data_IF_661474380666
#
_entry.id   IF_661474380666
#
_cell.length_a   1.000
_cell.length_b   1.000
_cell.length_c   1.000
_cell.angle_alpha   90.00
_cell.angle_beta   90.00
_cell.angle_gamma   90.00
#
_symmetry.space_group_name_H-M   'P 1'
#
loop_
_entity.id
_entity.type
_entity.pdbx_description
1 polymer ?
#
# COMPACT_ATOMS: atom_id res chain seq x y z
N UNK A 1 -24.71 -14.52 46.43
CA UNK A 1 -24.74 -13.11 45.81
C UNK A 1 -23.71 -13.71 44.70
N UNK A 2 -24.31 -14.37 44.02
CA UNK A 2 -23.68 -14.06 42.32
C UNK A 2 -23.57 -13.09 41.29
N UNK A 3 -22.49 -12.21 41.17
CA UNK A 3 -22.46 -11.37 40.21
C UNK A 3 -22.74 -11.85 38.73
N UNK A 4 -23.33 -11.54 37.45
CA UNK A 4 -22.86 -12.20 36.54
C UNK A 4 -21.97 -11.09 36.02
N UNK A 5 -21.29 -11.88 35.19
CA UNK A 5 -19.79 -11.34 33.99
C UNK A 5 -20.68 -10.74 32.98
N UNK A 6 -20.52 -9.65 32.50
CA UNK A 6 -20.73 -8.98 31.38
C UNK A 6 -20.07 -9.86 30.35
N UNK A 7 -20.63 -10.09 29.24
CA UNK A 7 -20.23 -10.44 28.17
C UNK A 7 -20.47 -9.55 27.59
N UNK A 8 -19.26 -8.51 26.66
CA UNK A 8 -19.39 -7.48 26.06
C UNK A 8 -19.42 -8.28 24.62
N UNK A 9 -20.88 -8.28 23.69
CA UNK A 9 -21.11 -8.65 22.29
C UNK A 9 -20.25 -7.29 21.32
N UNK A 10 -19.48 -7.53 20.88
CA UNK A 10 -19.00 -6.95 19.59
C UNK A 10 -19.68 -6.96 18.48
N UNK A 11 -20.68 -5.58 18.32
CA UNK A 11 -21.39 -5.42 17.18
C UNK A 11 -20.70 -5.86 16.31
N UNK A 12 -21.24 -7.00 15.09
CA UNK A 12 -20.38 -7.17 14.07
C UNK A 12 -20.75 -6.65 12.70
N UNK A 13 -20.13 -5.64 12.06
CA UNK A 13 -21.00 -4.54 11.11
C UNK A 13 -20.75 -5.54 9.76
N UNK A 14 -21.51 -6.21 8.72
CA UNK A 14 -21.94 -6.90 7.85
C UNK A 14 -22.02 -5.75 7.09
N UNK A 15 -21.03 -5.71 6.32
CA UNK A 15 -21.19 -4.64 4.83
C UNK A 15 -21.32 -5.09 3.78
N UNK A 16 -22.43 -5.64 2.98
CA UNK A 16 -22.49 -6.01 2.15
C UNK A 16 -22.35 -5.43 0.78
N UNK A 17 -21.62 -6.17 -0.30
CA UNK A 17 -21.28 -5.25 -1.66
C UNK A 17 -21.75 -6.38 -2.67
N UNK A 18 -22.66 -5.18 -3.79
CA UNK A 18 -23.43 -6.14 -4.82
C UNK A 18 -22.11 -6.76 -6.32
N UNK A 19 -21.93 -8.19 -6.13
CA UNK A 19 -20.88 -8.36 -7.20
C UNK A 19 -21.51 -7.98 -8.72
N UNK A 20 -20.86 -8.36 -9.91
CA UNK A 20 -20.72 -7.91 -11.12
C UNK A 20 -21.89 -8.98 -11.22
N UNK A 21 -21.99 -10.20 -10.88
CA UNK A 21 -22.91 -11.29 -11.02
C UNK A 21 -24.35 -11.08 -10.21
N UNK A 22 -25.03 -10.09 -9.17
CA UNK A 22 -25.33 -9.30 -8.26
C UNK A 22 -25.35 -10.07 -7.41
N UNK A 23 -24.54 -10.60 -6.64
CA UNK A 23 -24.11 -11.77 -5.47
C UNK A 23 -23.34 -10.57 -4.93
N UNK A 24 -24.11 -10.13 -3.38
CA UNK A 24 -23.02 -9.44 -2.48
C UNK A 24 -22.07 -10.11 -2.04
N UNK A 25 -20.74 -9.56 -2.07
CA UNK A 25 -19.43 -9.83 -1.54
C UNK A 25 -19.84 -9.51 -0.10
N UNK A 26 -19.62 -10.18 0.87
CA UNK A 26 -19.46 -9.44 2.06
C UNK A 26 -18.05 -10.05 2.64
N UNK A 27 -17.52 -8.84 3.59
CA UNK A 27 -16.19 -8.89 3.75
C UNK A 27 -16.32 -8.81 5.53
N UNK A 28 -15.48 -10.09 6.47
CA UNK A 28 -15.64 -9.48 7.52
C UNK A 28 -13.66 -9.67 7.36
N UNK A 29 -13.23 -8.54 8.67
CA UNK A 29 -11.68 -8.34 9.18
C UNK A 29 -11.63 -9.03 10.28
N UNK A 30 -11.12 -9.73 10.80
CA UNK A 30 -10.72 -10.11 12.56
C UNK A 30 -8.66 -9.80 12.70
N UNK A 31 -8.20 -8.82 13.14
CA UNK A 31 -7.24 -8.38 13.30
C UNK A 31 -6.02 -9.65 14.52
N UNK A 32 -5.38 -9.98 13.80
CA UNK A 32 -4.44 -11.44 14.50
C UNK A 32 -3.96 -10.74 15.98
N UNK A 33 -3.91 -9.62 15.80
CA UNK A 33 -3.27 -9.78 17.36
C UNK A 33 -3.53 -8.09 18.18
N UNK A 34 -3.46 -7.83 19.02
CA UNK A 34 -3.86 -6.76 19.80
C UNK A 34 -2.73 -5.91 19.90
N UNK A 35 -1.77 -5.47 19.04
CA UNK A 35 -0.75 -4.21 18.28
C UNK A 35 -0.28 -4.89 16.78
N UNK A 36 0.32 -3.44 16.09
CA UNK A 36 1.25 -3.46 15.90
C UNK A 36 2.03 -4.62 15.10
N UNK A 37 2.52 -4.89 14.15
CA UNK A 37 3.80 -6.29 14.06
C UNK A 37 4.60 -5.33 13.99
N UNK A 38 4.81 -4.03 13.20
CA UNK A 38 6.12 -3.28 12.76
C UNK A 38 6.04 -1.94 13.83
N UNK A 39 6.50 -1.51 14.33
CA UNK A 39 6.80 -0.30 15.01
C UNK A 39 7.88 0.41 15.50
N UNK A 40 7.93 1.93 15.43
CA UNK A 40 9.13 2.51 15.78
C UNK A 40 10.35 1.45 16.92
N UNK A 41 9.55 1.20 17.79
CA UNK A 41 10.37 0.57 18.99
C UNK A 41 10.80 -1.14 18.48
N UNK A 42 10.39 -1.48 16.69
CA UNK A 42 10.91 -2.90 16.90
C UNK A 42 12.79 -2.85 16.02
N UNK A 43 12.64 -1.42 15.63
CA UNK A 43 14.30 -1.09 15.50
C UNK A 43 15.28 0.18 15.23
N UNK A 44 16.04 0.74 15.99
CA UNK A 44 15.98 2.14 15.57
C UNK A 44 16.31 2.29 14.17
N UNK A 45 16.79 1.66 13.20
CA UNK A 45 17.14 1.83 11.85
C UNK A 45 15.91 2.03 11.20
N UNK A 46 14.52 2.34 11.75
CA UNK A 46 13.38 1.99 10.90
C UNK A 46 12.77 3.72 10.92
N UNK A 47 13.27 4.07 11.97
CA UNK A 47 12.57 5.65 12.42
C UNK A 47 11.14 5.09 12.60
N UNK A 48 10.52 6.47 12.89
CA UNK A 48 8.81 7.01 13.04
C UNK A 48 7.81 6.41 12.01
N UNK A 49 8.47 7.12 11.18
CA UNK A 49 7.48 6.87 9.89
C UNK A 49 7.60 5.44 9.52
N UNK A 50 6.70 4.59 8.98
CA UNK A 50 6.41 3.49 8.99
C UNK A 50 4.89 3.07 8.25
N UNK A 51 5.31 2.93 6.63
CA UNK A 51 3.70 2.45 5.66
C UNK A 51 4.46 1.56 4.36
N UNK A 52 3.31 1.44 3.57
CA UNK A 52 3.16 0.43 2.35
C UNK A 52 3.56 -0.53 2.89
N UNK A 53 3.17 -1.47 3.42
CA UNK A 53 3.51 -3.09 3.77
C UNK A 53 3.58 -4.02 2.42
N UNK A 54 4.76 -4.78 2.14
CA UNK A 54 4.18 -5.73 1.07
C UNK A 54 4.81 -6.88 2.10
N UNK A 55 4.15 -8.26 1.59
CA UNK A 55 4.41 -9.51 2.53
C UNK A 55 5.03 -10.36 1.54
N UNK A 56 5.51 -11.31 1.43
CA UNK A 56 5.81 -12.28 0.55
C UNK A 56 6.52 -13.81 1.45
N UNK A 57 6.02 -14.87 1.21
CA UNK A 57 6.57 -16.24 1.40
C UNK A 57 7.91 -16.44 0.93
N UNK A 58 9.10 -16.60 1.40
CA UNK A 58 10.09 -16.97 0.86
C UNK A 58 9.77 -17.47 -0.02
N UNK A 59 10.64 -17.87 -1.65
CA UNK A 59 10.59 -19.12 -1.96
C UNK A 59 11.43 -20.35 -1.58
N UNK A 60 11.06 -21.67 -2.06
CA UNK A 60 12.02 -22.44 -1.22
C UNK A 60 13.18 -22.39 -2.51
N UNK A 61 13.35 -22.17 -2.83
CA UNK A 61 14.79 -21.66 -4.18
C UNK A 61 15.95 -20.67 -3.68
N UNK A 62 14.90 -19.83 -2.45
CA UNK A 62 16.12 -19.09 -1.80
C UNK A 62 17.33 -19.67 -1.33
N UNK A 63 18.18 -19.75 -1.28
CA UNK A 63 19.49 -20.17 -0.08
C UNK A 63 19.56 -19.44 1.02
N UNK A 64 19.63 -20.04 1.95
CA UNK A 64 19.96 -19.16 3.51
C UNK A 64 19.13 -17.89 3.85
N UNK A 65 17.32 -18.03 3.65
CA UNK A 65 16.70 -17.16 3.76
C UNK A 65 17.48 -16.76 5.67
N UNK A 66 16.90 -15.33 5.71
CA UNK A 66 16.64 -14.66 7.09
C UNK A 66 15.40 -15.21 7.62
N UNK A 67 14.51 -15.68 7.19
CA UNK A 67 13.29 -15.98 8.08
C UNK A 67 12.26 -16.76 6.67
N UNK A 68 11.32 -17.69 7.36
CA UNK A 68 10.22 -17.69 6.52
C UNK A 68 9.33 -16.99 5.64
N UNK A 69 9.25 -15.60 6.50
CA UNK A 69 8.40 -14.50 5.63
C UNK A 69 9.51 -13.49 5.06
N UNK A 70 9.29 -12.69 4.60
CA UNK A 70 10.03 -11.08 4.25
C UNK A 70 8.43 -9.68 4.07
N UNK A 71 8.72 -9.27 4.81
CA UNK A 71 7.41 -7.56 4.59
C UNK A 71 8.79 -6.60 4.27
N UNK A 72 8.50 -6.12 3.50
CA UNK A 72 8.98 -5.07 2.89
C UNK A 72 7.87 -3.79 3.39
N UNK A 73 8.58 -2.42 3.47
CA UNK A 73 8.12 -1.07 3.90
C UNK A 73 8.77 0.06 3.70
N UNK A 74 8.04 1.09 4.16
CA UNK A 74 9.30 2.14 3.62
C UNK A 74 8.68 3.32 4.44
N UNK A 75 9.66 4.57 4.83
CA UNK A 75 9.42 5.80 5.41
C UNK A 75 8.80 6.61 3.88
N UNK A 76 8.05 7.14 3.95
CA UNK A 76 6.79 8.12 3.27
C UNK A 76 7.95 8.73 2.06
N UNK A 77 9.36 9.47 2.47
CA UNK A 77 9.92 10.39 2.08
C UNK A 77 11.88 9.40 2.36
N UNK A 78 11.55 8.55 2.97
CA UNK A 78 12.67 7.55 2.55
C UNK A 78 13.33 7.46 1.73
N UNK A 79 14.74 6.66 2.22
CA UNK A 79 16.08 7.03 0.80
C UNK A 79 16.38 5.58 1.11
N UNK A 80 15.54 4.65 1.15
CA UNK A 80 15.60 3.22 1.47
C UNK A 80 14.21 2.01 1.29
N UNK A 81 14.52 0.93 0.59
CA UNK A 81 13.06 0.09 1.14
C UNK A 81 13.90 -0.30 2.28
N UNK A 82 12.88 -0.42 3.35
CA UNK A 82 13.06 -1.64 4.85
C UNK A 82 12.59 -2.54 4.43
N UNK A 83 13.20 -3.73 5.61
CA UNK A 83 12.92 -5.46 5.41
C UNK A 83 13.14 -5.78 6.69
N UNK A 84 11.79 -6.28 7.31
CA UNK A 84 11.70 -6.97 8.37
C UNK A 84 11.28 -8.75 7.72
N UNK A 85 12.18 -9.35 8.61
CA UNK A 85 11.49 -11.00 7.88
C UNK A 85 11.40 -12.04 9.34
N UNK A 86 10.33 -13.14 9.57
CA UNK A 86 9.93 -13.60 10.45
C UNK A 86 9.45 -15.07 10.40
N UNK A 87 9.64 -15.98 11.44
CA UNK A 87 9.18 -17.32 11.08
C UNK A 87 7.69 -17.69 10.90
N UNK A 88 7.02 -16.41 11.46
CA UNK A 88 5.55 -17.11 11.80
C UNK A 88 4.98 -15.86 11.15
N UNK A 89 3.74 -15.52 10.82
CA UNK A 89 3.03 -14.39 10.45
C UNK A 89 2.89 -13.13 11.47
N UNK A 90 2.67 -13.89 12.62
CA UNK A 90 2.59 -13.04 14.01
C UNK A 90 3.78 -12.86 14.49
N UNK A 91 4.85 -12.80 14.34
CA UNK A 91 6.51 -12.26 14.55
C UNK A 91 6.26 -13.50 15.48
N UNK A 92 7.96 -13.79 16.03
CA UNK A 92 8.39 -11.84 16.34
C UNK A 92 9.54 -11.53 14.85
N UNK A 93 8.98 -10.82 14.63
CA UNK A 93 9.48 -9.81 13.55
C UNK A 93 10.94 -9.36 13.72
N UNK A 94 11.94 -9.20 12.51
CA UNK A 94 13.52 -9.10 12.77
C UNK A 94 13.75 -7.42 11.68
N UNK A 95 14.33 -7.04 12.10
CA UNK A 95 14.66 -5.80 11.16
C UNK A 95 15.86 -6.08 10.54
N UNK A 96 16.01 -6.18 9.28
CA UNK A 96 17.32 -6.30 8.70
C UNK A 96 17.65 -4.78 7.87
N UNK A 97 18.88 -4.43 9.05
CA UNK A 97 19.04 -2.69 9.12
C UNK A 97 19.22 -2.05 7.84
N UNK A 98 20.56 -2.97 6.90
CA UNK A 98 20.42 -2.20 5.10
C UNK A 98 19.09 -2.13 4.32
N UNK A 99 17.95 -2.71 5.06
CA UNK A 99 17.19 -2.78 3.63
C UNK A 99 17.37 -3.63 2.61
N UNK A 100 16.67 -3.24 1.60
CA UNK A 100 16.64 -4.41 0.45
C UNK A 100 16.48 -3.80 -0.71
N UNK A 101 16.66 -2.20 -1.35
CA UNK A 101 16.94 -1.22 -1.65
C UNK A 101 17.05 -0.02 -1.56
N UNK A 102 18.05 0.61 -1.72
CA UNK A 102 18.88 2.05 -1.75
C UNK A 102 18.46 2.81 -2.58
N UNK A 103 18.10 4.20 -2.18
CA UNK A 103 17.77 5.38 -3.36
C UNK A 103 18.76 5.42 -4.44
N UNK A 104 20.25 5.42 -3.89
CA UNK A 104 21.29 5.65 -4.60
C UNK A 104 21.58 4.43 -5.73
N UNK A 105 20.59 3.35 -5.28
CA UNK A 105 20.75 1.95 -6.60
C UNK A 105 19.14 1.93 -7.30
N UNK A 106 18.50 3.05 -7.38
CA UNK A 106 17.23 2.99 -7.55
C UNK A 106 16.97 3.77 -8.72
N UNK A 107 18.04 4.27 -9.55
CA UNK A 107 17.55 5.19 -10.55
C UNK A 107 16.87 6.38 -10.32
N UNK A 108 16.49 6.42 -9.46
CA UNK A 108 15.76 7.92 -8.58
C UNK A 108 16.77 9.02 -8.52
N UNK A 109 16.45 10.30 -8.82
CA UNK A 109 17.67 11.18 -8.21
C UNK A 109 17.65 11.09 -6.42
N UNK A 110 19.03 11.28 -5.99
CA UNK A 110 19.60 11.05 -5.01
C UNK A 110 19.60 12.75 -3.92
N UNK A 111 19.40 13.80 -5.13
CA UNK A 111 19.48 15.29 -4.62
C UNK A 111 17.97 16.28 -5.29
N UNK A 112 17.67 16.87 -4.06
CA UNK A 112 16.29 17.87 -4.69
C UNK A 112 16.64 18.04 -6.09
N UNK A 113 15.47 17.93 -7.14
CA UNK A 113 15.59 18.18 -8.48
C UNK A 113 15.27 19.70 -8.34
N UNK A 114 15.66 20.96 -9.10
CA UNK A 114 15.50 22.41 -9.27
C UNK A 114 13.98 22.89 -9.51
N UNK A 115 13.86 23.89 -8.83
CA UNK A 115 12.01 24.13 -8.84
C UNK A 115 12.39 24.82 -9.97
N UNK A 116 11.33 25.03 -10.70
CA UNK A 116 11.79 25.83 -11.95
C UNK A 116 10.65 27.38 -11.70
N UNK A 117 11.01 28.29 -12.13
CA UNK A 117 10.52 29.78 -11.88
C UNK A 117 8.87 29.36 -12.28
N UNK A 118 8.19 30.33 -10.97
CA UNK A 118 6.95 30.11 -10.97
C UNK A 118 6.14 29.23 -10.38
N UNK A 119 6.41 27.72 -10.55
CA UNK A 119 6.11 26.82 -10.33
C UNK A 119 5.66 26.32 -8.84
N UNK A 120 6.40 26.73 -8.00
CA UNK A 120 5.27 26.84 -6.64
C UNK A 120 4.25 27.45 -6.36
N UNK A 121 4.39 28.83 -6.81
CA UNK A 121 2.99 29.73 -6.60
C UNK A 121 2.28 29.25 -7.60
N UNK A 122 2.20 28.33 -9.37
CA UNK A 122 1.24 27.53 -9.66
C UNK A 122 0.95 26.53 -8.96
N UNK A 123 1.49 25.27 -8.46
CA UNK A 123 1.21 24.43 -7.45
C UNK A 123 0.36 24.80 -6.29
N UNK A 124 0.78 25.48 -5.74
CA UNK A 124 0.08 26.50 -4.72
C UNK A 124 -1.89 27.00 -5.40
N UNK A 125 -1.47 27.67 -6.09
CA UNK A 125 -2.73 27.94 -7.36
C UNK A 125 -3.66 26.75 -7.81
N UNK A 126 -2.99 25.93 -8.15
CA UNK A 126 -3.50 24.56 -9.10
C UNK A 126 -4.57 23.86 -7.28
N UNK A 127 -3.45 23.68 -6.45
CA UNK A 127 -4.02 22.94 -5.32
C UNK A 127 -5.32 24.08 -4.45
N UNK A 128 -5.28 24.93 -4.20
CA UNK A 128 -6.57 26.28 -4.29
C UNK A 128 -7.58 25.79 -4.91
N UNK A 129 -7.55 25.41 -6.05
CA UNK A 129 -8.75 25.42 -6.92
C UNK A 129 -9.07 23.82 -7.09
N UNK A 130 -8.53 23.28 -6.43
CA UNK A 130 -8.99 22.06 -6.10
C UNK A 130 -9.62 21.82 -4.58
N UNK A 131 -9.50 22.30 -3.90
CA UNK A 131 -10.14 22.74 -2.65
C UNK A 131 -9.13 22.02 -1.50
N UNK A 132 -8.02 22.50 -1.84
CA UNK A 132 -6.75 21.93 -1.20
C UNK A 132 -6.04 22.15 -0.49
N UNK A 133 -5.72 22.62 0.77
CA UNK A 133 -4.77 23.55 1.43
C UNK A 133 -3.69 23.08 1.74
N UNK A 134 -2.43 23.53 1.55
CA UNK A 134 -1.03 23.39 2.24
C UNK A 134 -1.12 23.86 3.50
N UNK A 135 -1.60 24.36 4.09
CA UNK A 135 -1.69 24.58 5.49
C UNK A 135 -1.17 23.63 7.03
N UNK A 136 -2.09 22.56 6.32
CA UNK A 136 -1.94 21.34 7.18
C UNK A 136 -0.56 20.40 7.08
N UNK A 137 0.06 20.37 5.98
CA UNK A 137 1.10 19.92 5.43
C UNK A 137 2.23 20.32 6.60
N UNK A 138 3.24 19.16 7.05
CA UNK A 138 3.91 18.82 8.37
C UNK A 138 5.43 19.41 7.63
N UNK A 139 5.34 19.81 6.39
CA UNK A 139 6.61 20.17 6.17
C UNK A 139 6.48 21.66 4.72
N UNK A 140 7.42 22.33 4.35
CA UNK A 140 6.99 23.33 3.58
C UNK A 140 6.48 22.22 2.22
N UNK A 141 5.93 23.41 1.14
CA UNK A 141 5.54 22.98 0.15
C UNK A 141 7.07 22.44 -1.05
N UNK A 142 7.92 23.19 -1.08
CA UNK A 142 8.94 22.86 -1.84
C UNK A 142 9.35 21.85 -1.34
N UNK A 143 9.72 21.01 -0.13
CA UNK A 143 9.44 19.97 0.65
C UNK A 143 8.80 19.07 -0.05
N UNK A 144 7.47 19.25 0.02
CA UNK A 144 6.89 18.35 -0.36
C UNK A 144 6.79 17.69 -1.78
N UNK A 145 7.43 18.42 -2.80
CA UNK A 145 6.98 18.69 -4.60
C UNK A 145 9.03 18.21 -4.79
N UNK A 146 9.96 18.08 -3.80
CA UNK A 146 11.24 18.01 -3.98
C UNK A 146 12.23 17.28 -3.18
N UNK A 147 11.60 16.60 -2.25
CA UNK A 147 12.37 15.50 -1.81
C UNK A 147 12.47 14.47 -2.31
N UNK A 148 13.90 13.56 -2.36
CA UNK A 148 14.07 12.97 -2.86
C UNK A 148 13.62 11.53 -1.85
N UNK A 149 13.05 10.50 -2.16
CA UNK A 149 12.62 9.16 -1.89
C UNK A 149 12.53 8.28 -2.40
N UNK A 150 12.32 6.77 -2.05
CA UNK A 150 11.83 5.60 -2.57
C UNK A 150 10.70 5.06 -1.72
N UNK A 151 9.56 4.59 -2.26
CA UNK A 151 8.71 4.12 -1.38
C UNK A 151 7.86 2.99 -1.79
N UNK A 152 6.72 3.03 -1.03
CA UNK A 152 5.59 1.31 -1.08
C UNK A 152 5.90 0.77 -2.27
N UNK A 153 6.83 0.23 -1.73
CA UNK A 153 6.98 -1.65 -2.52
C UNK A 153 5.65 -2.31 -2.68
N UNK A 154 5.73 -2.88 -3.60
CA UNK A 154 4.71 -4.06 -4.28
C UNK A 154 5.58 -5.12 -5.16
N UNK A 155 5.77 -6.54 -4.24
CA UNK A 155 6.81 -7.13 -4.11
C UNK A 155 5.92 -8.86 -4.61
N UNK A 156 6.43 -9.26 -5.76
CA UNK A 156 6.25 -10.80 -6.13
C UNK A 156 7.24 -11.82 -6.31
N UNK A 157 6.62 -13.09 -6.03
CA UNK A 157 7.42 -13.90 -6.30
C UNK A 157 7.39 -14.96 -7.44
N UNK A 158 7.58 -14.51 -8.79
CA UNK A 158 7.76 -15.25 -9.91
C UNK A 158 8.66 -16.68 -9.98
N UNK A 159 7.64 -17.65 -9.56
CA UNK A 159 8.27 -19.00 -9.26
C UNK A 159 8.59 -19.03 -10.51
N UNK A 160 8.58 -18.88 -11.46
CA UNK A 160 8.39 -19.85 -13.26
C UNK A 160 10.40 -19.59 -13.40
N UNK A 161 10.19 -18.12 -12.87
CA UNK A 161 11.89 -17.68 -13.73
C UNK A 161 13.27 -17.51 -12.63
N UNK A 162 12.12 -17.87 -11.31
CA UNK A 162 13.25 -17.74 -9.81
C UNK A 162 13.31 -16.63 -9.40
N UNK A 163 13.01 -15.35 -9.58
CA UNK A 163 13.07 -14.41 -9.02
C UNK A 163 12.32 -13.85 -8.57
N UNK A 164 12.24 -12.30 -7.33
CA UNK A 164 11.40 -11.85 -6.63
C UNK A 164 11.64 -10.55 -7.71
N UNK A 165 9.80 -10.05 -8.15
CA UNK A 165 10.10 -8.59 -8.38
C UNK A 165 9.30 -7.55 -7.63
N UNK A 166 10.05 -6.44 -7.16
CA UNK A 166 9.52 -5.43 -6.81
C UNK A 166 9.21 -3.84 -8.18
N UNK A 167 8.03 -3.78 -7.23
CA UNK A 167 7.49 -2.34 -7.84
C UNK A 167 7.76 -1.47 -6.55
N UNK A 168 8.27 -0.33 -7.38
CA UNK A 168 8.02 1.04 -6.31
C UNK A 168 8.28 1.93 -6.44
N UNK A 169 8.53 3.23 -6.24
CA UNK A 169 7.59 4.28 -6.56
C UNK A 169 9.31 5.46 -5.99
N UNK A 170 9.64 6.27 -6.43
CA UNK A 170 10.13 7.63 -5.99
C UNK A 170 10.02 9.19 -6.58
N UNK A 171 10.39 10.22 -6.79
CA UNK A 171 10.45 11.11 -7.04
C UNK A 171 11.41 11.53 -8.09
N UNK A 172 10.70 11.27 -9.19
CA UNK A 172 11.75 11.46 -10.88
C UNK A 172 11.54 12.70 -11.03
N UNK A 173 11.18 14.10 -10.72
CA UNK A 173 11.57 15.48 -10.60
C UNK A 173 10.78 16.27 -10.03
N UNK A 174 10.48 17.62 -10.36
CA UNK A 174 9.77 18.65 -9.37
C UNK A 174 8.43 17.81 -9.42
N UNK A 175 7.97 17.99 -8.37
CA UNK A 175 6.16 17.52 -8.27
C UNK A 175 6.02 16.02 -9.36
N UNK A 176 7.00 15.21 -9.46
CA UNK A 176 6.52 14.04 -10.64
C UNK A 176 7.11 12.56 -9.65
N UNK A 177 6.25 11.97 -9.35
CA UNK A 177 6.33 10.74 -9.04
C UNK A 177 6.39 9.84 -10.51
N UNK A 178 6.89 8.51 -10.02
CA UNK A 178 6.40 7.43 -11.04
C UNK A 178 7.17 5.97 -10.70
N UNK A 179 6.82 5.21 -11.07
CA UNK A 179 7.11 3.99 -10.54
C UNK A 179 8.13 3.09 -11.47
N UNK A 180 9.01 2.48 -10.98
CA UNK A 180 10.31 1.54 -11.19
C UNK A 180 9.85 0.17 -11.09
N UNK A 181 10.30 -0.86 -11.25
CA UNK A 181 10.75 -2.42 -10.90
C UNK A 181 12.09 -2.52 -10.79
N UNK A 182 12.68 -3.83 -9.86
CA UNK A 182 13.62 -3.94 -9.35
C UNK A 182 13.33 -5.64 -9.61
N UNK A 183 14.65 -6.43 -9.45
CA UNK A 183 14.73 -7.94 -9.45
C UNK A 183 15.80 -8.39 -8.33
N UNK A 184 15.52 -9.11 -7.77
CA UNK A 184 16.14 -10.03 -6.85
C UNK A 184 16.19 -11.92 -7.50
N UNK A 185 17.35 -12.08 -6.39
CA UNK A 185 17.40 -13.58 -6.66
C UNK A 185 17.31 -14.21 -4.99
N UNK A 186 17.40 -13.50 -3.87
CA UNK A 186 17.44 -13.32 -2.86
C UNK A 186 16.05 -12.64 -1.96
N UNK A 187 15.85 -11.71 -2.26
CA UNK A 187 14.41 -11.16 -1.87
C UNK A 187 15.55 -10.10 -0.63
N UNK A 188 16.84 -9.83 -0.74
CA UNK A 188 17.31 -9.26 -0.13
C UNK A 188 17.87 -8.06 -0.95
N UNK A 189 18.79 -8.15 -2.01
CA UNK A 189 19.15 -7.19 -2.96
C UNK A 189 19.03 -7.37 -4.08
N UNK A 190 18.00 -6.04 -4.42
CA UNK A 190 17.35 -5.68 -5.61
C UNK A 190 18.52 -4.95 -6.57
N UNK A 191 17.96 -5.23 -7.53
CA UNK A 191 18.77 -4.39 -8.67
C UNK A 191 17.57 -3.79 -9.40
N UNK A 192 17.38 -2.77 -9.24
CA UNK A 192 16.42 -1.76 -10.19
C UNK A 192 16.74 -1.60 -11.56
N UNK A 193 15.96 -1.45 -12.08
CA UNK A 193 15.64 -0.78 -13.73
C UNK A 193 15.76 0.33 -13.68
N UNK A 194 16.13 0.83 -15.23
CA UNK A 194 16.05 2.25 -15.16
C UNK A 194 14.36 2.62 -16.32
N UNK A 195 13.80 1.67 -16.59
CA UNK A 195 12.28 1.95 -17.24
C UNK A 195 11.48 2.60 -16.24
N UNK A 196 10.44 3.43 -16.16
CA UNK A 196 9.42 3.86 -16.08
C UNK A 196 8.30 3.29 -16.31
N UNK A 197 7.58 3.00 -15.54
CA UNK A 197 6.13 1.90 -16.10
C UNK A 197 4.78 2.91 -15.88
N UNK A 198 5.16 3.88 -15.04
CA UNK A 198 3.53 4.78 -14.51
C UNK A 198 3.49 5.53 -14.02
N UNK A 199 2.66 5.81 -12.86
CA UNK A 199 2.63 6.45 -11.75
C UNK A 199 2.60 5.88 -10.46
N UNK A 200 3.13 7.06 -9.43
CA UNK A 200 3.27 5.94 -8.25
C UNK A 200 2.06 4.95 -7.41
N UNK A 201 2.67 4.36 -6.86
CA UNK A 201 1.54 3.42 -5.89
C UNK A 201 1.20 2.27 -6.83
N UNK A 202 1.80 1.93 -7.99
CA UNK A 202 1.69 0.96 -8.51
C UNK A 202 1.66 -0.62 -8.29
N UNK A 203 0.27 -1.51 -8.03
CA UNK A 203 0.11 -2.39 -7.61
C UNK A 203 -0.48 -3.08 -8.63
N UNK A 204 0.37 -4.45 -8.71
CA UNK A 204 0.02 -5.65 -9.86
C UNK A 204 -0.40 -6.42 -9.89
N UNK A 205 -0.94 -7.35 -10.84
CA UNK A 205 -1.69 -8.51 -10.87
C UNK A 205 -1.89 -9.32 -12.24
N UNK A 206 -2.08 -10.71 -11.99
CA UNK A 206 -1.74 -11.16 -13.29
C UNK A 206 -3.14 -11.78 -13.89
N UNK A 207 -3.84 -11.64 -14.81
CA UNK A 207 -4.59 -11.70 -15.98
C UNK A 207 -4.71 -12.10 -17.09
N UNK A 208 -5.04 -13.31 -17.73
CA UNK A 208 -4.93 -13.59 -19.13
C UNK A 208 -3.48 -13.40 -20.27
N UNK A 209 -2.52 -14.03 -19.40
CA UNK A 209 -1.18 -13.83 -19.50
C UNK A 209 -0.48 -12.19 -19.72
N UNK A 210 -1.16 -11.88 -19.10
CA UNK A 210 -0.63 -10.35 -18.92
C UNK A 210 -0.25 -9.69 -17.86
N UNK A 211 0.09 -8.48 -17.02
CA UNK A 211 0.79 -8.18 -16.15
C UNK A 211 -0.66 -6.64 -16.01
N UNK A 212 -1.32 -6.89 -14.79
CA UNK A 212 -1.91 -5.47 -15.31
C UNK A 212 -1.79 -4.75 -14.09
N UNK A 213 -1.92 -3.53 -13.57
CA UNK A 213 -2.18 -2.85 -12.55
C UNK A 213 -2.48 -1.41 -12.18
N UNK A 214 -2.59 -1.30 -11.47
CA UNK A 214 -3.45 -0.32 -10.49
C UNK A 214 -2.46 1.00 -9.76
N UNK A 215 -2.69 2.11 -10.26
CA UNK A 215 -1.53 3.27 -10.15
C UNK A 215 -2.79 4.49 -9.40
N UNK A 216 -1.75 5.38 -8.19
CA UNK A 216 -2.72 6.25 -7.61
C UNK A 216 -2.90 7.73 -8.81
N UNK A 217 -4.42 8.13 -9.14
CA UNK A 217 -5.47 7.77 -8.07
C UNK A 217 -6.39 6.87 -8.78
N UNK A 218 -6.10 5.31 -9.29
CA UNK A 218 -6.95 3.94 -10.18
C UNK A 218 -6.88 4.26 -11.53
N UNK A 219 -5.33 4.93 -11.75
CA UNK A 219 -5.33 4.64 -13.27
C UNK A 219 -4.99 3.10 -13.27
N UNK A 220 -5.19 1.91 -14.71
CA UNK A 220 -4.35 0.88 -14.93
C UNK A 220 -3.49 1.27 -16.14
N UNK A 221 -2.93 0.09 -15.69
CA UNK A 221 -1.94 -0.21 -16.52
C UNK A 221 -2.01 -1.64 -17.40
N UNK A 222 -1.69 -2.05 -18.49
CA UNK A 222 -1.04 -3.15 -19.00
C UNK A 222 0.22 -3.44 -19.03
N UNK A 223 1.04 -4.70 -19.12
CA UNK A 223 2.23 -4.87 -19.72
C UNK A 223 2.71 -6.40 -20.05
N UNK A 224 2.88 -6.98 -21.11
CA UNK A 224 3.16 -8.35 -21.63
C UNK A 224 4.11 -8.85 -20.24
N UNK A 225 4.90 -8.22 -19.66
CA UNK A 225 5.97 -9.25 -18.91
C UNK A 225 6.40 -8.69 -17.44
N UNK A 226 5.22 -7.68 -17.47
CA UNK A 226 5.43 -6.70 -16.00
C UNK A 226 6.55 -5.91 -15.55
N UNK A 227 7.36 -6.18 -17.08
CA UNK A 227 8.85 -5.51 -16.35
C UNK A 227 9.43 -4.11 -17.00
N UNK A 228 8.55 -3.87 -17.97
CA UNK A 228 8.02 -2.53 -18.73
C UNK A 228 7.55 -2.78 -20.11
N UNK A 229 7.19 -1.50 -20.84
CA UNK A 229 6.22 -1.30 -21.68
C UNK A 229 4.55 -1.30 -21.76
N UNK A 230 4.48 -0.71 -20.29
CA UNK A 230 2.99 -0.57 -19.56
C UNK A 230 2.69 0.16 -20.38
N UNK A 231 1.22 -0.24 -21.04
CA UNK A 231 0.26 0.66 -21.58
C UNK A 231 -0.86 1.06 -20.83
N UNK A 232 -1.43 2.64 -20.64
CA UNK A 232 -1.95 2.80 -19.93
C UNK A 232 -3.57 2.48 -20.74
N UNK A 233 -4.03 2.24 -19.33
CA UNK A 233 -5.58 1.90 -19.63
C UNK A 233 -7.03 2.74 -18.70
N UNK A 234 -7.90 2.24 -18.28
CA UNK A 234 -9.49 3.23 -17.69
C UNK A 234 -8.67 3.73 -16.52
N UNK A 235 -8.85 5.20 -16.34
CA UNK A 235 -9.08 5.71 -15.11
C UNK A 235 -10.47 5.40 -14.15
N UNK A 236 -10.17 4.51 -13.26
CA UNK A 236 -11.57 4.09 -12.40
C UNK A 236 -11.50 4.92 -11.24
N UNK A 237 -12.23 4.88 -10.49
CA UNK A 237 -12.38 5.53 -8.87
C UNK A 237 -12.04 7.11 -8.93
N UNK A 238 -12.14 7.38 -7.86
CA UNK A 238 -12.47 9.13 -7.53
C UNK A 238 -10.97 9.65 -7.39
N UNK A 239 -10.93 11.07 -7.84
CA UNK A 239 -9.60 11.58 -7.86
C UNK A 239 -9.01 11.78 -6.30
N UNK A 240 -9.79 11.33 -5.12
CA UNK A 240 -9.39 11.03 -3.87
C UNK A 240 -8.79 9.53 -3.27
N UNK A 241 -8.76 8.42 -4.10
CA UNK A 241 -8.60 7.38 -4.09
C UNK A 241 -6.42 7.57 -4.24
N UNK A 242 -6.19 6.95 -2.90
CA UNK A 242 -4.84 6.79 -2.56
C UNK A 242 -4.28 5.26 -2.79
N UNK A 243 -4.48 4.67 -1.78
CA UNK A 243 -3.17 3.60 -1.80
C UNK A 243 -4.42 2.46 -2.01
N UNK A 244 -3.81 1.29 -2.61
CA UNK A 244 -4.61 0.46 -2.85
C UNK A 244 -4.08 -0.61 -2.52
N UNK A 245 -4.41 -2.34 -2.62
CA UNK A 245 -4.48 -3.47 -2.47
C UNK A 245 -5.20 -4.67 -3.46
N UNK A 246 -4.44 -5.52 -4.43
CA UNK A 246 -5.09 -6.50 -4.95
C UNK A 246 -5.31 -7.37 -4.77
N UNK A 247 -6.58 -8.62 -4.55
CA UNK A 247 -7.00 -10.13 -4.71
C UNK A 247 -7.55 -10.13 -5.91
N UNK A 248 -6.97 -11.33 -6.49
CA UNK A 248 -7.64 -11.86 -7.83
C UNK A 248 -8.42 -13.31 -7.66
N UNK A 249 -9.80 -13.31 -8.07
CA UNK A 249 -10.13 -14.75 -7.95
C UNK A 249 -10.88 -15.23 -9.53
N UNK A 250 -10.63 -15.70 -9.77
CA UNK A 250 -11.36 -16.14 -11.00
C UNK A 250 -11.07 -14.30 -12.36
N UNK A 251 -12.47 -14.66 -12.67
CA UNK A 251 -12.35 -13.10 -13.23
C UNK A 251 -13.11 -11.34 -12.56
N UNK A 252 -12.79 -11.81 -11.09
CA UNK A 252 -12.83 -10.58 -10.38
C UNK A 252 -11.92 -10.26 -9.56
N UNK A 253 -11.56 -9.39 -9.54
CA UNK A 253 -10.59 -8.03 -9.07
C UNK A 253 -11.62 -7.70 -7.95
N UNK A 254 -10.65 -8.02 -6.70
CA UNK A 254 -11.23 -7.62 -5.13
C UNK A 254 -9.85 -5.66 -4.87
N UNK A 255 -10.23 -4.86 -4.75
CA UNK A 255 -9.59 -3.62 -4.77
C UNK A 255 -9.90 -2.80 -3.38
N UNK A 256 -8.40 -3.33 -2.73
CA UNK A 256 -8.86 -2.70 -1.05
C UNK A 256 -8.09 -1.50 -1.60
N UNK A 257 -9.02 -0.39 -1.06
CA UNK A 257 -7.92 1.25 -1.06
C UNK A 257 -8.71 1.95 -0.03
N UNK A 258 -8.09 3.20 0.10
CA UNK A 258 -8.50 4.23 0.62
C UNK A 258 -8.26 5.46 0.33
N UNK A 259 -8.81 6.88 1.06
CA UNK A 259 -9.61 7.93 0.60
C UNK A 259 -9.02 8.90 0.99
N UNK A 260 -8.31 9.98 0.63
CA UNK A 260 -8.37 11.14 1.26
C UNK A 260 -9.03 12.36 1.50
N UNK A 261 -9.09 12.94 2.60
CA UNK A 261 -10.74 13.29 2.98
C UNK A 261 -11.60 12.69 3.90
N UNK A 262 -11.20 11.30 4.09
CA UNK A 262 -12.25 10.74 4.45
C UNK A 262 -12.04 11.08 6.05
N UNK A 263 -12.73 11.11 7.08
CA UNK A 263 -12.88 11.26 8.44
C UNK A 263 -13.54 10.11 9.36
N UNK A 264 -12.58 9.01 10.24
CA UNK A 264 -11.46 8.62 9.88
C UNK A 264 -11.27 8.39 8.09
N UNK A 265 -9.57 8.15 7.78
CA UNK A 265 -9.14 7.14 6.73
C UNK A 265 -9.43 6.00 7.05
N UNK A 266 -9.99 5.32 5.87
CA UNK A 266 -10.04 3.76 6.48
C UNK A 266 -10.19 2.80 4.99
N UNK A 267 -9.98 1.74 5.51
CA UNK A 267 -9.89 0.19 4.42
C UNK A 267 -11.55 0.33 3.82
N UNK A 268 -11.79 0.95 2.29
CA UNK A 268 -12.46 0.14 1.45
C UNK A 268 -13.00 -0.60 0.74
N UNK A 269 -13.06 -1.72 0.06
CA UNK A 269 -13.08 -2.86 -1.04
C UNK A 269 -14.10 -2.51 -1.98
N UNK A 270 -13.79 -2.25 -2.91
CA UNK A 270 -13.96 -2.23 -4.36
C UNK A 270 -14.29 -3.35 -5.25
N UNK A 271 -15.26 -4.03 -6.22
CA UNK A 271 -15.01 -5.11 -7.30
C UNK A 271 -15.12 -4.97 -8.73
N UNK A 272 -14.30 -5.19 -9.66
CA UNK A 272 -14.41 -5.18 -10.64
C UNK A 272 -14.01 -6.14 -11.37
N UNK A 273 -15.25 -6.50 -12.07
CA UNK A 273 -15.32 -7.74 -13.31
C UNK A 273 -14.37 -7.76 -15.02
N UNK A 274 -13.84 -8.51 -14.32
CA UNK A 274 -12.54 -8.61 -15.60
C UNK A 274 -12.66 -9.11 -16.55
N UNK A 275 -14.12 -9.88 -17.01
CA UNK A 275 -14.48 -11.04 -18.31
C UNK A 275 -14.74 -10.14 -18.95
N UNK A 276 -14.55 -8.77 -19.06
CA UNK A 276 -15.25 -7.89 -19.99
C UNK A 276 -14.03 -7.24 -20.25
N UNK A 277 -13.82 -6.68 -21.75
CA UNK A 277 -12.33 -5.92 -22.25
C UNK A 277 -12.03 -4.55 -21.39
N UNK A 278 -10.86 -4.87 -21.32
CA UNK A 278 -10.55 -3.88 -20.01
C UNK A 278 -10.74 -2.37 -19.87
N UNK A 279 -11.30 -1.83 -21.33
CA UNK A 279 -11.25 -0.46 -21.56
C UNK A 279 -12.46 -0.26 -21.17
N UNK A 280 -13.08 -1.48 -20.74
CA UNK A 280 -15.19 -1.15 -19.96
C UNK A 280 -14.75 -1.66 -18.53
N UNK A 281 -13.54 -2.00 -18.48
CA UNK A 281 -14.01 -2.24 -16.42
C UNK A 281 -14.43 -1.11 -15.73
N UNK A 282 -15.28 -1.30 -14.62
CA UNK A 282 -15.80 -0.67 -14.15
C UNK A 282 -15.94 -1.23 -12.34
N UNK A 283 -15.68 -0.32 -11.62
CA UNK A 283 -15.44 -0.41 -10.01
C UNK A 283 -17.04 -0.50 -9.59
N UNK A 284 -16.91 -1.36 -8.61
CA UNK A 284 -18.43 -1.43 -7.71
C UNK A 284 -18.00 -0.33 -6.44
N UNK A 285 -19.59 0.57 -6.06
CA UNK A 285 -19.87 1.09 -5.07
C UNK A 285 -18.79 0.73 -3.92
N UNK A 286 -17.78 1.25 -2.86
CA UNK A 286 -17.16 0.97 -2.29
C UNK A 286 -17.84 0.22 -0.91
N UNK A 287 -17.61 -0.83 0.28
CA UNK A 287 -17.98 -0.89 1.02
C UNK A 287 -17.13 -1.01 1.88
N UNK A 288 -17.35 -0.26 3.26
CA UNK A 288 -15.92 -0.39 4.16
C UNK A 288 -15.52 -1.71 4.53
N UNK A 289 -14.23 -1.55 4.89
CA UNK A 289 -13.38 -3.42 5.50
C UNK A 289 -13.14 -2.89 7.10
N UNK A 290 -12.59 -1.83 7.51
CA UNK A 290 -11.56 -1.60 8.53
C UNK A 290 -11.76 -0.17 8.93
N UNK A 291 -11.39 -0.13 10.05
CA UNK A 291 -11.50 1.02 10.02
C UNK A 291 -10.62 1.72 11.60
N UNK A 292 -10.03 2.77 12.05
CA UNK A 292 -9.52 2.89 13.57
C UNK A 292 -10.20 2.10 14.32
N UNK A 293 -10.01 1.22 15.15
CA UNK A 293 -10.86 1.00 16.70
C UNK A 293 -9.43 0.80 17.69
N UNK A 294 -8.59 0.61 17.56
CA UNK A 294 -7.85 0.35 19.16
C UNK A 294 -6.70 1.85 19.15
N UNK A 295 -6.36 2.20 20.55
CA UNK A 295 -5.57 2.68 20.33
C UNK A 295 -4.57 2.84 19.53
N UNK A 296 -3.92 1.84 19.52
CA UNK A 296 -2.33 1.44 18.49
C UNK A 296 -2.91 1.49 17.29
N UNK A 297 -3.60 1.87 16.73
CA UNK A 297 -4.55 2.12 15.28
C UNK A 297 -4.78 3.61 15.62
N UNK A 298 -4.92 4.39 16.13
CA UNK A 298 -5.17 5.61 16.14
C UNK A 298 -6.54 6.12 16.65
N UNK A 299 -7.21 5.30 17.19
CA UNK A 299 -8.66 5.88 17.78
C UNK A 299 -8.61 6.80 19.02
N UNK A 300 -7.32 6.63 19.59
CA UNK A 300 -7.15 7.87 20.71
C UNK A 300 -7.50 9.16 20.52
N UNK A 301 -6.74 9.51 18.94
CA UNK A 301 -6.13 10.72 18.53
C UNK A 301 -8.07 11.64 17.64
N UNK A 302 -7.75 12.68 17.58
CA UNK A 302 -9.37 13.36 17.13
C UNK A 302 -9.29 12.34 15.41
N UNK A 303 -10.28 11.98 15.30
CA UNK A 303 -11.60 12.43 14.13
C UNK A 303 -11.08 13.53 12.97
N UNK A 304 -10.05 13.38 12.14
CA UNK A 304 -10.14 14.46 11.69
C UNK A 304 -9.95 13.96 9.58
N UNK A 305 -9.98 15.14 9.00
CA UNK A 305 -10.55 14.33 7.79
C UNK A 305 -8.56 14.44 6.90
N UNK A 306 -8.44 13.53 6.88
CA UNK A 306 -6.88 12.63 5.80
C UNK A 306 -6.56 13.89 4.93
N UNK A 307 -5.24 13.74 4.89
CA UNK A 307 -4.67 15.09 3.80
C UNK A 307 -3.86 14.07 2.64
N UNK A 308 -3.76 14.33 1.85
CA UNK A 308 -2.49 14.03 0.79
C UNK A 308 -1.38 14.03 0.95
N UNK A 309 -0.57 13.82 2.33
CA UNK A 309 0.68 13.95 2.69
C UNK A 309 1.15 12.65 3.38
N UNK A 310 2.21 12.58 3.72
CA UNK A 310 3.41 12.12 5.00
C UNK A 310 2.29 12.29 6.32
N UNK A 311 2.11 11.13 7.25
CA UNK A 311 1.33 11.53 8.51
C UNK A 311 2.86 11.11 9.32
N UNK A 312 3.74 12.61 10.12
CA UNK A 312 4.55 12.12 10.81
C UNK A 312 3.50 12.12 12.84
N UNK A 313 3.02 12.51 12.92
CA UNK A 313 2.37 11.87 13.77
C UNK A 313 1.56 11.36 13.88
N UNK A 314 1.07 10.89 14.96
CA UNK A 314 -0.02 10.05 14.55
C UNK A 314 -1.93 10.88 14.68
N UNK A 315 -2.39 9.85 14.14
CA UNK A 315 -3.69 10.66 13.50
C UNK A 315 -4.78 8.81 13.54
N UNK A 316 -5.71 9.47 13.31
CA UNK A 316 -7.25 8.13 13.58
C UNK A 316 -7.01 7.98 12.23
N UNK A 317 -6.51 7.13 11.56
CA UNK A 317 -6.46 6.96 10.02
C UNK A 317 -5.77 5.23 10.24
N UNK A 318 -6.20 4.95 9.27
CA UNK A 318 -5.90 3.67 8.32
C UNK A 318 -5.40 4.05 7.11
N UNK A 319 -4.05 3.10 6.46
CA UNK A 319 -3.71 3.59 5.22
C UNK A 319 -2.89 2.12 4.83
N UNK A 320 -2.28 2.62 3.65
CA UNK A 320 -1.80 1.55 2.68
C UNK A 320 -2.42 0.07 3.06
N UNK A 321 -3.03 -0.30 2.70
CA UNK A 321 -3.45 -1.94 2.59
C UNK A 321 -2.04 -2.81 1.57
N UNK A 322 -1.97 -4.00 1.87
CA UNK A 322 -1.69 -4.71 1.37
C UNK A 322 -2.43 -6.24 1.56
N UNK A 323 -2.28 -6.99 0.51
CA UNK A 323 -2.87 -8.48 0.53
C UNK A 323 -1.41 -9.49 0.16
N UNK A 324 -2.08 -10.49 1.40
CA UNK A 324 -1.07 -11.97 1.03
C UNK A 324 -2.03 -12.80 1.39
N UNK A 325 -1.67 -13.67 0.22
CA UNK A 325 -2.11 -15.15 0.75
C UNK A 325 -1.26 -16.31 0.99
N UNK A 326 -2.10 -17.17 1.80
CA UNK A 326 -1.10 -18.50 1.78
C UNK A 326 -2.46 -19.56 2.82
N UNK A 327 -2.30 -20.45 1.93
CA UNK A 327 -2.92 -22.21 2.71
C UNK A 327 -4.84 -21.75 2.80
N UNK A 328 -4.93 -20.97 1.55
CA UNK A 328 -6.00 -20.12 0.78
C UNK A 328 -7.01 -19.38 2.15
N UNK A 329 -6.15 -19.26 3.02
CA UNK A 329 -6.29 -17.61 3.69
C UNK A 329 -6.01 -16.32 3.32
N UNK A 330 -6.78 -15.27 3.49
CA UNK A 330 -6.48 -13.66 2.72
C UNK A 330 -5.70 -13.21 4.37
N UNK A 331 -4.85 -12.53 4.26
CA UNK A 331 -4.25 -11.44 4.96
C UNK A 331 -4.33 -10.20 4.46
N UNK A 332 -4.78 -8.99 5.68
CA UNK A 332 -4.40 -7.52 5.40
C UNK A 332 -3.87 -6.98 6.10
N UNK A 333 -2.53 -6.29 5.50
CA UNK A 333 -1.65 -5.98 6.32
C UNK A 333 -2.16 -4.04 5.92
N UNK A 334 -1.88 -3.33 6.98
CA UNK A 334 -1.92 -1.83 7.12
C UNK A 334 -1.33 -1.00 7.59
N UNK A 335 -0.91 0.47 7.34
CA UNK A 335 -0.46 0.92 8.28
C UNK A 335 -1.38 1.55 9.12
N UNK A 336 -0.84 1.63 10.59
CA UNK A 336 -1.73 2.30 11.70
C UNK A 336 -1.80 3.16 12.30
N UNK A 337 -2.18 4.35 12.48
CA UNK A 337 -2.10 5.20 13.10
C UNK A 337 -1.59 6.57 12.19
N UNK A 338 -2.63 6.58 11.19
CA UNK A 338 -1.59 7.39 10.14
C UNK A 338 -0.56 6.26 9.59
N UNK A 339 1.01 6.63 9.58
CA UNK A 339 2.04 5.76 9.38
C UNK A 339 2.86 5.47 10.27
N UNK A 340 2.88 5.16 11.36
CA UNK A 340 3.12 4.70 12.55
C UNK A 340 3.96 3.59 13.20
N UNK A 341 3.32 2.43 12.04
CA UNK A 341 3.37 1.24 12.08
C UNK A 341 2.48 0.35 11.26
N UNK A 342 2.97 -1.18 11.22
CA UNK A 342 2.09 -2.04 10.65
C UNK A 342 1.39 -2.92 11.31
N UNK A 343 -0.14 -3.01 10.68
CA UNK A 343 -0.17 -4.27 11.29
C UNK A 343 -0.71 -5.35 10.55
N UNK A 344 -1.53 -6.63 10.55
CA UNK A 344 -2.05 -7.69 10.26
C UNK A 344 -3.43 -8.37 10.50
N UNK A 345 -4.36 -8.35 9.36
CA UNK A 345 -5.66 -8.93 10.31
C UNK A 345 -5.44 -10.12 9.09
N UNK A 346 -6.80 -11.05 9.01
CA UNK A 346 -7.48 -12.02 8.34
C UNK A 346 -8.58 -11.43 7.66
N UNK A 347 -8.96 -11.70 6.03
CA UNK A 347 -10.05 -11.26 5.66
C UNK A 347 -10.89 -12.47 5.56
N UNK A 348 -11.89 -12.53 5.45
CA UNK A 348 -12.88 -13.83 4.87
C UNK A 348 -13.74 -12.77 4.10
N UNK A 349 -13.85 -13.86 2.83
CA UNK A 349 -14.32 -12.92 1.48
C UNK A 349 -15.81 -14.16 1.65
N UNK A 350 -16.34 -14.20 1.74
CA UNK A 350 -17.88 -14.64 1.43
C UNK A 350 -18.50 -14.26 0.16
N UNK A 351 -18.65 -15.21 -0.89
CA UNK A 351 -18.93 -15.15 -2.09
C UNK A 351 -20.80 -15.91 -1.97
#
# INVERSE_FOLDING_TARGET
>A
MVLPLAGGFGLLFVMGIMAASGQAVTVRVERLLDAAIITPATHPSIGDNIQGPSLIRVPDWVENPLGRYYLYFADHKGSYIRLAYADALRGPWRIHPAGSLQIADSHFPIKPPPIPEGALEEAQARRAREGRSWTKLPHSIAKELTAPHIASPDVHVDQKNRRIIMYFHGLDGFAAQLTRVALSKDGIHFQARPEKLGRSYLRTFEHAGMTYGIAMPGQFYRSPDGLGGFEEGPLLFNPEMRHCALLKRGDLLYVFWTQVGHAPERILLSTIDLSKPWMDWKEIEPAEVLRPERDWEGADTPVEPSIRSVAYERVNQLRDPAIFEEDGRVFLLYAVAGEAGIAIAEAFLDN
#
